data_IF_378349531747
#
_entry.id   IF_378349531747
#
_cell.length_a   1.000
_cell.length_b   1.000
_cell.length_c   1.000
_cell.angle_alpha   90.00
_cell.angle_beta   90.00
_cell.angle_gamma   90.00
#
_symmetry.space_group_name_H-M   'P 1'
#
loop_
_entity.id
_entity.type
_entity.pdbx_description
1 polymer ?
#
# COMPACT_ATOMS: atom_id res chain seq x y z
N UNK A 1 2.11 62.54 -27.36
CA UNK A 1 3.35 61.23 -27.38
C UNK A 1 2.54 59.50 -27.29
N UNK A 2 2.44 59.00 -28.40
CA UNK A 2 1.67 57.83 -28.78
C UNK A 2 2.58 57.55 -29.10
N UNK A 3 2.88 56.20 -29.16
CA UNK A 3 3.77 54.78 -28.78
C UNK A 3 2.91 54.11 -30.18
N UNK A 4 3.16 53.62 -31.08
CA UNK A 4 2.51 52.85 -32.21
C UNK A 4 3.54 51.47 -31.73
N UNK A 5 2.73 50.29 -31.65
CA UNK A 5 3.45 48.97 -31.73
C UNK A 5 3.27 48.40 -32.79
N UNK A 6 3.93 48.35 -33.81
CA UNK A 6 3.73 47.19 -34.77
C UNK A 6 3.92 45.61 -34.58
N UNK A 7 2.91 44.53 -35.05
CA UNK A 7 2.87 43.54 -34.79
C UNK A 7 3.26 43.01 -35.97
N UNK A 8 4.34 42.23 -35.82
CA UNK A 8 4.14 41.61 -37.19
C UNK A 8 3.28 40.39 -38.07
N UNK A 9 2.79 40.65 -39.19
CA UNK A 9 2.03 39.53 -39.34
C UNK A 9 2.85 38.46 -39.91
N UNK A 10 2.40 37.35 -39.64
CA UNK A 10 3.23 35.81 -40.09
C UNK A 10 2.58 35.08 -41.07
N UNK A 11 2.73 34.57 -42.58
CA UNK A 11 2.41 34.01 -43.22
C UNK A 11 1.81 32.95 -43.51
N UNK A 12 0.17 32.46 -43.86
CA UNK A 12 -0.21 31.76 -43.28
C UNK A 12 0.50 30.30 -44.56
N UNK A 13 0.92 29.13 -44.26
CA UNK A 13 1.98 28.90 -45.32
C UNK A 13 0.90 27.27 -45.36
N UNK A 14 0.01 26.88 -46.24
CA UNK A 14 -0.03 25.78 -46.83
C UNK A 14 -1.10 24.62 -46.80
N UNK A 15 -2.31 24.71 -47.18
CA UNK A 15 -2.99 23.60 -47.03
C UNK A 15 -2.51 21.96 -47.73
N UNK A 16 -2.05 21.26 -46.62
CA UNK A 16 -1.41 20.12 -47.30
C UNK A 16 -2.91 18.98 -47.49
N UNK A 17 -2.76 18.48 -48.87
CA UNK A 17 -3.60 17.40 -49.20
C UNK A 17 -3.87 16.29 -48.59
N UNK A 18 -4.81 15.69 -47.77
CA UNK A 18 -5.17 15.33 -47.08
C UNK A 18 -5.62 13.86 -47.84
N UNK A 19 -4.69 13.26 -48.69
CA UNK A 19 -4.66 12.17 -49.45
C UNK A 19 -5.51 11.05 -48.20
N UNK A 20 -6.67 10.28 -48.77
CA UNK A 20 -7.29 9.52 -48.01
C UNK A 20 -6.75 8.34 -48.40
N UNK A 21 -6.17 7.88 -47.03
CA UNK A 21 -5.61 6.60 -46.39
C UNK A 21 -6.65 5.48 -46.20
N UNK A 22 -7.22 4.76 -46.96
CA UNK A 22 -8.20 3.78 -46.19
C UNK A 22 -7.31 2.97 -45.75
N UNK A 23 -8.14 3.08 -44.28
CA UNK A 23 -7.71 2.07 -43.41
C UNK A 23 -7.80 0.43 -43.53
N UNK A 24 -6.28 0.24 -43.95
CA UNK A 24 -5.89 -1.58 -44.21
C UNK A 24 -6.66 -1.97 -43.15
N UNK A 25 -7.25 -3.19 -43.29
CA UNK A 25 -7.35 -4.46 -41.78
C UNK A 25 -5.91 -4.58 -41.29
N UNK A 26 -6.08 -4.29 -39.72
CA UNK A 26 -4.77 -4.87 -38.94
C UNK A 26 -4.55 -6.26 -39.33
N UNK A 27 -3.16 -6.32 -39.75
CA UNK A 27 -2.61 -7.77 -39.83
C UNK A 27 -1.99 -8.27 -38.52
N UNK A 28 -1.74 -9.41 -37.57
CA UNK A 28 -1.09 -9.42 -36.50
C UNK A 28 0.18 -9.65 -36.83
N UNK A 29 -0.05 -11.20 -38.34
CA UNK A 29 1.44 -11.45 -38.75
C UNK A 29 2.42 -10.75 -39.79
N UNK A 30 1.71 -9.41 -40.15
CA UNK A 30 2.30 -8.89 -41.55
C UNK A 30 4.09 -8.67 -40.80
N UNK A 31 4.42 -8.50 -39.73
CA UNK A 31 6.10 -9.08 -39.14
C UNK A 31 6.48 -7.22 -39.93
N UNK A 32 5.55 -5.95 -40.01
CA UNK A 32 5.87 -5.09 -40.98
C UNK A 32 6.39 -3.80 -39.52
N UNK A 33 7.58 -3.91 -39.47
CA UNK A 33 7.55 -2.96 -38.04
C UNK A 33 8.37 -3.42 -36.79
N UNK A 34 8.17 -4.37 -36.90
CA UNK A 34 9.33 -4.88 -35.83
C UNK A 34 10.62 -5.52 -36.50
N UNK A 35 11.61 -4.81 -35.97
CA UNK A 35 13.07 -4.86 -36.30
C UNK A 35 13.78 -6.10 -36.29
N UNK A 36 13.79 -7.36 -37.04
CA UNK A 36 14.33 -8.59 -37.09
C UNK A 36 15.33 -8.41 -35.81
N UNK A 37 15.16 -9.19 -35.05
CA UNK A 37 15.84 -9.32 -33.96
C UNK A 37 17.69 -10.32 -34.12
N UNK A 38 17.75 -10.47 -35.14
CA UNK A 38 18.30 -11.18 -35.66
C UNK A 38 19.48 -10.80 -35.99
N UNK A 39 19.48 -9.37 -35.92
CA UNK A 39 20.90 -8.68 -35.48
C UNK A 39 21.82 -8.87 -34.18
N UNK A 40 23.29 -9.40 -34.59
CA UNK A 40 23.91 -9.66 -32.87
C UNK A 40 23.45 -8.46 -32.20
N UNK A 41 23.64 -8.36 -30.98
CA UNK A 41 23.88 -7.05 -30.24
C UNK A 41 25.09 -6.28 -30.21
N UNK A 42 24.63 -4.73 -30.59
CA UNK A 42 25.88 -4.28 -30.58
C UNK A 42 26.07 -3.79 -29.05
N UNK A 43 26.08 -4.33 -28.65
CA UNK A 43 26.60 -4.21 -26.98
C UNK A 43 26.40 -5.09 -26.06
N UNK A 44 27.45 -5.78 -25.32
CA UNK A 44 27.10 -7.10 -24.45
C UNK A 44 26.13 -6.30 -23.37
N UNK A 45 25.97 -5.28 -22.99
CA UNK A 45 24.27 -4.77 -21.91
C UNK A 45 23.28 -5.45 -23.02
N UNK A 46 23.21 -5.21 -24.24
CA UNK A 46 22.10 -4.99 -25.20
C UNK A 46 22.03 -6.71 -25.25
N UNK A 47 23.28 -7.51 -24.97
CA UNK A 47 23.34 -9.38 -25.36
C UNK A 47 22.59 -9.73 -23.88
N UNK A 48 23.14 -9.27 -22.57
CA UNK A 48 22.61 -9.83 -21.31
C UNK A 48 20.56 -9.38 -21.50
N UNK A 49 20.46 -8.24 -21.64
CA UNK A 49 19.20 -8.01 -21.87
C UNK A 49 18.28 -9.07 -22.44
N UNK A 50 18.75 -9.66 -23.93
CA UNK A 50 18.10 -9.92 -24.62
C UNK A 50 17.80 -11.55 -23.87
N UNK A 51 18.90 -12.07 -23.72
CA UNK A 51 19.33 -12.98 -23.23
C UNK A 51 17.83 -13.55 -22.03
N UNK A 52 18.26 -12.39 -20.86
CA UNK A 52 17.43 -12.70 -19.72
C UNK A 52 15.52 -12.83 -20.13
N UNK A 53 15.63 -12.18 -21.63
CA UNK A 53 14.29 -11.78 -22.05
C UNK A 53 13.83 -13.11 -22.53
N UNK A 54 14.98 -13.77 -23.01
CA UNK A 54 14.56 -15.26 -23.32
C UNK A 54 14.66 -16.18 -22.41
N UNK A 55 15.69 -16.45 -20.98
CA UNK A 55 15.34 -17.23 -20.16
C UNK A 55 14.09 -17.02 -19.55
N UNK A 56 13.42 -15.57 -19.38
CA UNK A 56 11.89 -15.43 -18.49
C UNK A 56 10.91 -15.80 -19.58
N UNK A 57 10.76 -15.75 -21.00
CA UNK A 57 9.71 -16.65 -21.91
C UNK A 57 9.70 -17.96 -21.45
N UNK A 58 11.35 -18.55 -21.69
CA UNK A 58 10.98 -20.07 -21.39
C UNK A 58 10.82 -20.53 -20.27
N UNK A 59 11.35 -20.01 -18.76
CA UNK A 59 10.80 -19.82 -17.60
C UNK A 59 9.05 -19.92 -17.87
N UNK A 60 8.23 -19.13 -18.03
CA UNK A 60 7.01 -18.93 -18.41
C UNK A 60 6.47 -19.73 -19.42
N UNK A 61 7.19 -20.09 -20.49
CA UNK A 61 6.68 -21.54 -21.43
C UNK A 61 6.85 -23.00 -20.71
N UNK A 62 8.01 -23.19 -20.13
CA UNK A 62 8.07 -24.43 -19.26
C UNK A 62 6.87 -24.36 -17.99
N UNK A 63 6.44 -23.03 -17.52
CA UNK A 63 5.17 -23.35 -16.26
C UNK A 63 4.22 -23.39 -16.80
N UNK A 64 4.09 -22.51 -17.91
CA UNK A 64 2.49 -22.80 -18.95
C UNK A 64 2.26 -24.44 -19.48
N UNK A 65 3.31 -24.95 -19.68
CA UNK A 65 3.19 -26.80 -20.17
C UNK A 65 3.30 -27.41 -18.58
N UNK A 66 3.84 -27.32 -17.53
CA UNK A 66 3.81 -27.68 -16.23
C UNK A 66 1.86 -27.44 -15.62
N UNK A 67 1.25 -26.56 -15.77
CA UNK A 67 0.07 -26.19 -15.56
C UNK A 67 -1.04 -26.84 -16.63
N UNK A 68 -0.49 -27.16 -18.08
CA UNK A 68 -1.25 -27.74 -18.66
C UNK A 68 -1.02 -29.49 -18.29
N UNK A 69 -0.11 -29.62 -17.77
CA UNK A 69 -0.02 -31.21 -17.43
C UNK A 69 -0.73 -31.30 -16.53
N UNK A 70 -1.12 -30.66 -15.07
CA UNK A 70 -1.66 -30.64 -13.90
C UNK A 70 -3.02 -30.55 -14.35
N UNK A 71 -3.36 -29.69 -15.37
CA UNK A 71 -4.92 -29.45 -15.31
C UNK A 71 -4.72 -29.94 -16.82
N UNK A 72 -5.03 -31.09 -17.17
CA UNK A 72 -5.15 -31.70 -19.01
C UNK A 72 -6.68 -30.92 -18.72
N UNK A 73 -6.86 -30.40 -20.20
CA UNK A 73 -8.23 -29.66 -20.24
C UNK A 73 -9.37 -30.63 -20.01
N UNK A 74 -8.84 -31.76 -20.22
CA UNK A 74 -10.18 -32.68 -20.50
C UNK A 74 -10.82 -32.77 -18.72
N UNK A 75 -10.48 -32.42 -17.72
CA UNK A 75 -10.76 -31.90 -16.21
C UNK A 75 -11.44 -30.81 -16.06
N UNK A 76 -11.24 -29.58 -17.24
CA UNK A 76 -11.74 -28.26 -17.33
C UNK A 76 -13.37 -28.47 -18.29
N UNK A 77 -13.26 -29.45 -19.49
CA UNK A 77 -14.70 -29.95 -19.76
C UNK A 77 -15.03 -30.94 -19.35
N UNK A 78 -14.86 -31.69 -18.20
CA UNK A 78 -15.76 -32.33 -17.08
C UNK A 78 -16.60 -31.77 -16.76
N UNK A 79 -15.84 -30.47 -16.31
CA UNK A 79 -16.82 -29.36 -15.62
C UNK A 79 -17.76 -28.45 -15.54
N UNK A 80 -17.04 -28.41 -16.97
CA UNK A 80 -17.92 -27.17 -17.52
C UNK A 80 -19.61 -27.85 -18.11
N UNK A 81 -18.57 -29.46 -18.67
CA UNK A 81 -19.72 -30.34 -19.12
C UNK A 81 -20.99 -30.41 -17.66
N UNK A 82 -20.59 -30.70 -16.48
CA UNK A 82 -21.20 -30.98 -15.35
C UNK A 82 -22.11 -30.09 -15.09
N UNK A 83 -21.78 -28.58 -15.30
CA UNK A 83 -22.35 -27.68 -14.71
C UNK A 83 -23.41 -27.24 -15.89
N UNK A 84 -23.31 -27.58 -17.55
CA UNK A 84 -23.94 -27.56 -18.32
C UNK A 84 -25.22 -28.17 -17.88
N UNK A 85 -25.18 -29.32 -17.32
CA UNK A 85 -26.29 -30.53 -16.71
C UNK A 85 -27.38 -29.69 -16.18
N UNK A 86 -26.95 -29.00 -14.90
CA UNK A 86 -27.68 -28.04 -13.89
C UNK A 86 -28.87 -27.66 -14.79
N UNK A 87 -30.31 -27.95 -14.14
CA UNK A 87 -31.15 -27.81 -15.23
C UNK A 87 -32.10 -25.95 -14.50
N UNK A 88 -32.14 -25.25 -15.71
CA UNK A 88 -32.09 -23.84 -15.38
C UNK A 88 -33.42 -23.23 -14.53
N UNK A 89 -34.57 -24.42 -14.97
CA UNK A 89 -35.92 -24.16 -14.48
C UNK A 89 -36.15 -24.80 -13.19
N UNK A 90 -36.16 -24.35 -11.87
CA UNK A 90 -37.14 -24.80 -10.80
C UNK A 90 -38.09 -23.99 -10.99
N UNK A 91 -39.58 -24.79 -11.21
CA UNK A 91 -40.72 -23.61 -11.46
C UNK A 91 -41.09 -23.45 -10.21
N UNK A 92 -41.62 -21.97 -9.82
CA UNK A 92 -42.22 -21.53 -8.21
C UNK A 92 -43.49 -22.29 -7.75
N UNK A 93 -43.94 -23.32 -7.56
CA UNK A 93 -44.92 -23.59 -7.31
C UNK A 93 -45.07 -25.21 -6.32
N UNK A 94 -44.94 -25.23 -5.28
CA UNK A 94 -45.69 -25.62 -4.31
C UNK A 94 -44.89 -26.09 -3.12
N UNK A 95 -45.16 -25.36 -2.04
CA UNK A 95 -44.85 -26.03 -0.47
C UNK A 95 -44.64 -26.74 0.19
N UNK A 96 -44.34 -28.09 -0.14
CA UNK A 96 -43.78 -29.02 0.34
C UNK A 96 -42.30 -29.30 -0.07
N UNK A 97 -41.21 -28.70 0.94
CA UNK A 97 -39.95 -29.10 0.98
C UNK A 97 -39.59 -30.23 1.09
N UNK A 98 -39.61 -31.18 -0.65
CA UNK A 98 -38.88 -32.08 -0.36
C UNK A 98 -37.90 -32.35 0.37
N UNK A 99 -37.40 -33.22 1.09
CA UNK A 99 -36.03 -33.75 1.91
C UNK A 99 -35.17 -33.45 0.81
N UNK A 100 -35.43 -33.76 -0.31
CA UNK A 100 -34.23 -33.99 -1.69
C UNK A 100 -34.15 -32.98 -2.02
N UNK A 101 -34.57 -31.87 -2.15
CA UNK A 101 -34.75 -30.76 -2.07
C UNK A 101 -33.70 -29.89 -1.41
N UNK A 102 -33.85 -29.72 -0.17
CA UNK A 102 -32.90 -29.63 0.95
C UNK A 102 -31.54 -30.03 0.92
N UNK A 103 -30.99 -31.24 0.48
CA UNK A 103 -29.89 -31.53 0.10
C UNK A 103 -29.23 -31.10 -0.93
N UNK A 104 -30.14 -31.04 -2.09
CA UNK A 104 -29.40 -30.39 -3.44
C UNK A 104 -29.50 -28.74 -3.23
N UNK A 105 -29.78 -28.29 -2.35
CA UNK A 105 -29.70 -27.10 -2.06
C UNK A 105 -28.41 -26.93 -0.98
N UNK A 106 -28.03 -27.65 0.12
CA UNK A 106 -27.16 -27.78 0.61
C UNK A 106 -25.90 -28.23 -0.04
N UNK A 107 -25.73 -28.83 -1.00
CA UNK A 107 -24.61 -29.25 -1.82
C UNK A 107 -24.20 -28.46 -2.89
N UNK A 108 -25.16 -27.83 -3.12
CA UNK A 108 -25.17 -26.23 -3.85
C UNK A 108 -24.44 -25.26 -2.70
N UNK A 109 -24.87 -24.65 -2.23
CA UNK A 109 -24.26 -23.98 -1.01
C UNK A 109 -22.66 -24.35 -0.52
N UNK A 110 -22.82 -25.88 -0.03
CA UNK A 110 -21.03 -26.37 -0.15
C UNK A 110 -20.54 -26.46 -1.34
N UNK A 111 -20.60 -26.37 -2.59
CA UNK A 111 -20.04 -26.52 -4.04
C UNK A 111 -19.56 -25.12 -3.77
N UNK A 112 -20.85 -24.14 -3.54
CA UNK A 112 -20.07 -22.33 -3.84
C UNK A 112 -18.79 -22.13 -2.83
N UNK A 113 -19.18 -22.83 -1.60
CA UNK A 113 -17.97 -22.45 -0.77
C UNK A 113 -16.95 -23.24 -1.01
N UNK A 114 -16.47 -24.22 -1.81
CA UNK A 114 -15.60 -25.03 -2.23
C UNK A 114 -14.94 -24.10 -3.39
N UNK A 115 -15.75 -23.62 -4.36
CA UNK A 115 -15.46 -22.67 -5.55
C UNK A 115 -14.64 -21.30 -4.72
N UNK A 116 -15.70 -20.48 -4.45
CA UNK A 116 -14.67 -19.72 -3.14
C UNK A 116 -13.24 -19.75 -2.47
N UNK A 117 -13.32 -20.68 -1.75
CA UNK A 117 -12.04 -21.34 -1.40
C UNK A 117 -10.88 -21.70 -2.36
N UNK A 118 -11.55 -22.19 -3.43
CA UNK A 118 -10.38 -22.53 -4.46
C UNK A 118 -10.20 -21.26 -5.26
N UNK A 119 -10.64 -20.24 -5.67
CA UNK A 119 -10.82 -19.11 -5.73
C UNK A 119 -9.17 -17.93 -5.46
N UNK A 120 -9.31 -18.22 -3.54
CA UNK A 120 -8.67 -17.81 -2.69
C UNK A 120 -7.40 -18.25 -2.80
N UNK A 121 -7.05 -19.59 -2.79
CA UNK A 121 -6.07 -20.56 -2.70
C UNK A 121 -5.23 -20.01 -4.22
N UNK A 122 -5.97 -19.81 -5.61
CA UNK A 122 -5.30 -19.38 -6.46
C UNK A 122 -4.68 -17.95 -6.80
N UNK A 123 -5.38 -17.51 -5.86
CA UNK A 123 -4.93 -15.87 -5.77
C UNK A 123 -3.54 -15.67 -4.81
N UNK A 124 -3.58 -16.38 -3.71
CA UNK A 124 -2.51 -16.62 -3.33
C UNK A 124 -1.29 -17.38 -3.50
N UNK A 125 -1.80 -18.70 -4.32
CA UNK A 125 -0.44 -19.19 -4.95
C UNK A 125 0.22 -18.42 -6.63
N UNK A 126 -0.41 -17.12 -6.94
CA UNK A 126 -0.56 -16.32 -8.30
C UNK A 126 0.68 -15.38 -7.08
N UNK A 127 0.34 -14.86 -5.90
CA UNK A 127 1.12 -13.84 -5.36
C UNK A 127 2.46 -14.38 -4.69
N UNK A 128 2.46 -16.10 -4.41
CA UNK A 128 3.83 -16.25 -4.08
C UNK A 128 4.54 -16.20 -5.14
N UNK A 129 3.76 -16.93 -6.43
CA UNK A 129 5.47 -17.23 -7.15
C UNK A 129 5.53 -15.58 -7.80
N UNK A 130 5.09 -14.29 -7.87
CA UNK A 130 5.31 -13.14 -8.15
C UNK A 130 6.55 -13.17 -7.19
N UNK A 131 6.73 -13.21 -6.14
CA UNK A 131 7.89 -13.03 -4.73
C UNK A 131 9.03 -14.01 -5.20
N UNK A 132 8.49 -15.24 -6.13
CA UNK A 132 9.85 -15.80 -6.43
C UNK A 132 10.60 -15.29 -7.44
N UNK A 133 9.94 -14.96 -8.20
CA UNK A 133 10.40 -14.40 -9.84
C UNK A 133 11.41 -13.56 -9.91
N UNK A 134 11.12 -12.63 -8.62
CA UNK A 134 11.95 -11.20 -8.28
C UNK A 134 13.27 -11.68 -7.46
N UNK A 135 14.03 -12.75 -7.12
CA UNK A 135 15.11 -12.62 -6.87
C UNK A 135 16.35 -11.68 -7.54
N UNK A 136 16.94 -11.19 -6.75
CA UNK A 136 18.06 -10.90 -7.10
C UNK A 136 18.87 -11.46 -8.18
N UNK A 137 19.55 -11.60 -8.93
CA UNK A 137 21.14 -12.39 -9.28
C UNK A 137 21.86 -11.53 -9.43
N UNK A 138 22.75 -11.53 -8.00
CA UNK A 138 24.39 -10.78 -8.16
C UNK A 138 24.87 -11.50 -9.29
N UNK A 139 25.17 -10.38 -9.93
CA UNK A 139 26.06 -10.35 -10.81
C UNK A 139 27.68 -9.14 -10.48
N UNK A 140 28.44 -10.09 -10.50
CA UNK A 140 29.99 -9.17 -9.74
C UNK A 140 30.46 -7.72 -10.54
N UNK A 141 31.08 -7.13 -10.40
CA UNK A 141 31.87 -6.09 -10.91
C UNK A 141 31.76 -5.51 -12.37
N UNK A 142 31.49 -3.88 -12.82
CA UNK A 142 32.65 -3.17 -13.13
C UNK A 142 32.01 -1.90 -13.36
N UNK A 143 32.53 -0.95 -12.90
CA UNK A 143 32.81 0.33 -13.46
C UNK A 143 32.36 1.12 -14.26
N UNK A 144 31.31 2.65 -14.43
CA UNK A 144 31.56 3.29 -15.38
C UNK A 144 32.05 4.33 -15.09
N UNK A 145 32.76 5.32 -16.14
CA UNK A 145 33.22 6.36 -16.71
C UNK A 145 32.14 7.39 -16.92
N UNK A 146 32.22 8.68 -16.50
CA UNK A 146 31.29 10.02 -16.67
C UNK A 146 31.45 10.85 -18.20
N UNK A 147 30.69 10.84 -18.12
CA UNK A 147 30.19 11.41 -19.64
C UNK A 147 29.31 12.91 -19.55
N UNK A 148 29.82 13.83 -19.88
CA UNK A 148 29.15 15.41 -19.25
C UNK A 148 28.03 15.64 -20.86
N UNK A 149 27.01 16.21 -21.16
CA UNK A 149 26.37 16.82 -21.73
C UNK A 149 24.99 17.01 -21.21
N UNK A 150 24.49 18.73 -20.67
CA UNK A 150 23.08 18.86 -20.24
C UNK A 150 22.43 19.17 -21.36
N UNK A 151 21.02 18.49 -21.20
CA UNK A 151 19.89 19.15 -21.99
C UNK A 151 18.76 19.45 -20.97
N UNK A 152 18.34 20.40 -20.82
CA UNK A 152 16.93 20.79 -20.29
C UNK A 152 16.20 20.15 -20.37
N UNK A 153 14.95 19.27 -20.28
CA UNK A 153 14.03 18.95 -20.01
C UNK A 153 13.38 18.78 -19.15
N UNK A 154 11.45 19.18 -19.67
CA UNK A 154 10.43 19.13 -19.10
C UNK A 154 10.05 18.15 -17.74
N UNK A 155 9.42 19.05 -16.50
CA UNK A 155 9.26 18.26 -15.56
C UNK A 155 8.10 17.43 -15.49
N UNK A 156 6.98 17.17 -16.62
CA UNK A 156 6.06 17.01 -16.54
C UNK A 156 5.10 15.16 -17.34
N UNK A 157 6.51 14.70 -17.73
CA UNK A 157 6.41 13.75 -18.42
C UNK A 157 6.37 12.47 -17.35
N UNK A 158 5.03 11.43 -17.69
CA UNK A 158 4.61 10.51 -16.04
C UNK A 158 5.27 9.48 -16.70
N UNK A 159 6.55 9.26 -18.12
CA UNK A 159 7.46 7.83 -18.54
C UNK A 159 8.24 7.61 -17.84
N UNK A 160 9.57 8.77 -17.28
CA UNK A 160 10.93 8.60 -16.99
C UNK A 160 11.30 8.04 -15.45
N UNK A 161 9.94 7.60 -14.36
CA UNK A 161 10.46 7.46 -13.36
C UNK A 161 11.05 6.22 -12.94
N UNK A 162 11.14 4.94 -14.20
CA UNK A 162 11.55 3.76 -13.87
C UNK A 162 13.01 3.52 -13.82
N UNK A 163 13.74 4.24 -14.70
CA UNK A 163 15.32 4.48 -14.70
C UNK A 163 16.73 4.97 -13.61
N UNK A 164 15.77 5.25 -12.73
CA UNK A 164 16.77 5.10 -11.25
C UNK A 164 17.44 3.62 -10.50
N UNK A 165 18.41 3.55 -11.51
CA UNK A 165 19.82 2.54 -11.02
C UNK A 165 20.32 3.44 -10.93
N UNK A 166 20.16 4.16 -9.90
CA UNK A 166 21.43 4.76 -9.32
C UNK A 166 22.41 3.87 -8.21
N UNK A 167 23.86 4.08 -8.22
CA UNK A 167 24.51 2.89 -7.85
C UNK A 167 24.12 2.71 -6.72
N UNK A 168 24.21 2.11 -5.22
CA UNK A 168 23.73 2.42 -4.47
C UNK A 168 24.93 3.04 -3.80
N UNK A 169 24.80 4.30 -2.76
CA UNK A 169 25.64 5.11 -2.10
C UNK A 169 26.58 3.74 -1.44
N UNK A 170 28.12 4.28 -1.03
CA UNK A 170 29.15 3.55 -0.50
C UNK A 170 28.62 3.78 1.14
N UNK A 171 28.16 2.71 1.31
CA UNK A 171 28.02 2.13 2.98
C UNK A 171 28.40 3.83 4.18
N UNK A 172 29.65 3.96 3.58
CA UNK A 172 30.18 5.01 4.65
C UNK A 172 30.00 6.30 4.61
N UNK A 173 29.44 6.49 3.36
CA UNK A 173 28.46 7.83 2.90
C UNK A 173 27.62 8.16 4.10
N UNK A 174 26.88 7.27 3.55
CA UNK A 174 25.21 6.79 4.85
C UNK A 174 25.80 6.72 6.52
N UNK A 175 26.54 6.57 6.51
CA UNK A 175 26.82 6.21 7.95
C UNK A 175 27.30 7.63 8.19
N UNK A 176 27.99 8.85 7.42
CA UNK A 176 28.34 9.95 7.77
C UNK A 176 27.00 10.80 8.12
N UNK A 177 26.39 10.73 7.20
CA UNK A 177 25.02 11.42 7.16
C UNK A 177 24.09 11.45 7.94
N UNK A 178 24.13 10.28 8.41
CA UNK A 178 23.33 9.64 9.42
C UNK A 178 23.98 10.45 11.30
N UNK A 179 25.13 10.52 11.28
CA UNK A 179 25.93 10.96 12.39
C UNK A 179 25.98 12.33 12.59
N UNK A 180 25.86 13.11 11.07
CA UNK A 180 25.24 14.74 11.14
C UNK A 180 24.38 15.10 11.70
N UNK A 181 22.89 14.35 11.81
CA UNK A 181 21.67 14.89 12.08
C UNK A 181 21.03 13.96 12.37
N UNK A 182 20.66 13.95 13.85
CA UNK A 182 20.48 13.19 14.62
C UNK A 182 18.72 12.82 14.38
N UNK A 183 17.81 13.48 13.46
CA UNK A 183 16.37 13.24 13.20
C UNK A 183 16.57 12.86 11.86
N UNK A 184 17.96 12.07 11.10
CA UNK A 184 18.24 11.75 9.72
C UNK A 184 17.99 10.32 9.73
N UNK A 185 17.47 9.41 9.58
CA UNK A 185 17.87 8.03 8.80
C UNK A 185 17.68 7.58 7.35
N UNK A 186 18.25 6.47 7.15
CA UNK A 186 17.84 5.54 5.83
C UNK A 186 16.88 5.45 5.16
N UNK A 187 16.42 6.22 3.84
CA UNK A 187 15.41 6.11 3.33
C UNK A 187 15.03 4.67 3.37
N UNK A 188 14.01 4.29 3.19
CA UNK A 188 13.41 3.37 3.13
C UNK A 188 13.55 2.34 1.58
N UNK A 189 12.86 3.48 0.81
CA UNK A 189 13.79 3.09 -1.07
C UNK A 189 14.59 2.31 -0.88
N UNK A 190 16.07 3.17 -0.13
CA UNK A 190 17.50 2.99 -0.30
C UNK A 190 17.37 1.40 0.43
N UNK A 191 16.30 0.87 1.02
CA UNK A 191 16.75 -0.08 1.71
C UNK A 191 16.42 -1.22 1.18
N UNK A 192 15.06 -0.83 0.53
CA UNK A 192 14.02 -2.26 -0.05
C UNK A 192 13.72 -1.92 -1.38
N UNK A 193 13.95 -0.99 -1.99
CA UNK A 193 13.83 -0.46 -3.34
C UNK A 193 12.34 -0.26 -3.16
N UNK A 194 11.50 0.32 -4.44
CA UNK A 194 10.39 0.96 -4.81
C UNK A 194 9.18 0.60 -4.33
N UNK A 195 8.15 0.90 -3.56
CA UNK A 195 7.01 0.37 -2.96
C UNK A 195 6.37 -0.16 -4.10
N UNK A 196 5.77 -1.36 -3.57
CA UNK A 196 4.71 -1.92 -5.03
C UNK A 196 3.03 -1.09 -4.68
N UNK A 197 2.65 -0.13 -5.21
CA UNK A 197 1.13 0.55 -5.13
C UNK A 197 0.70 0.49 -6.06
N UNK A 198 1.26 -0.14 -7.46
CA UNK A 198 0.09 0.29 -8.58
C UNK A 198 -0.97 -0.93 -8.44
N UNK A 199 -0.64 -2.07 -8.16
CA UNK A 199 -1.77 -2.94 -8.05
C UNK A 199 -2.99 -2.11 -7.26
N UNK A 200 -2.57 -1.47 -6.26
CA UNK A 200 -3.42 -0.60 -5.25
C UNK A 200 -4.49 0.06 -5.75
N UNK A 201 -3.89 0.99 -7.40
CA UNK A 201 -4.39 2.12 -7.54
C UNK A 201 -5.35 1.33 -8.20
N UNK A 202 -4.76 0.09 -9.09
CA UNK A 202 -5.74 -0.56 -10.11
C UNK A 202 -6.98 -1.23 -9.12
N UNK A 203 -6.90 -1.21 -8.59
CA UNK A 203 -7.76 -2.27 -7.22
C UNK A 203 -8.84 -1.23 -6.96
N UNK A 204 -7.75 -0.17 -6.34
CA UNK A 204 -8.97 0.84 -5.58
C UNK A 204 -9.82 1.78 -6.85
N UNK A 205 -9.30 1.71 -8.10
CA UNK A 205 -10.00 2.31 -8.77
C UNK A 205 -11.62 1.81 -9.27
N UNK A 206 -11.56 0.09 -9.01
CA UNK A 206 -12.25 -0.64 -9.84
C UNK A 206 -13.24 -0.33 -8.67
N UNK A 207 -13.37 -0.27 -7.88
CA UNK A 207 -14.50 0.52 -6.72
C UNK A 207 -15.82 1.44 -7.25
N UNK A 208 -16.76 0.82 -7.46
CA UNK A 208 -17.65 1.96 -8.23
C UNK A 208 -18.06 3.16 -7.37
N UNK A 209 -18.09 3.49 -5.77
CA UNK A 209 -17.77 4.01 -5.21
C UNK A 209 -16.89 4.99 -5.00
N UNK A 210 -15.69 4.83 -5.76
CA UNK A 210 -14.48 5.63 -5.67
C UNK A 210 -14.51 6.23 -7.45
N UNK A 211 -15.21 5.70 -8.47
CA UNK A 211 -15.45 6.24 -9.58
C UNK A 211 -15.09 7.40 -9.80
N UNK A 212 -15.43 8.36 -9.13
CA UNK A 212 -15.88 9.87 -9.40
C UNK A 212 -14.61 10.60 -8.97
N UNK A 213 -14.73 12.04 -9.76
CA UNK A 213 -13.33 12.21 -10.04
C UNK A 213 -12.22 12.68 -8.14
N UNK A 214 -13.44 13.19 -7.62
CA UNK A 214 -12.87 12.79 -5.84
C UNK A 214 -12.68 12.02 -5.56
N UNK A 215 -13.03 10.72 -5.52
CA UNK A 215 -12.65 9.52 -5.58
C UNK A 215 -11.37 9.37 -6.26
N UNK A 216 -10.66 9.17 -7.38
CA UNK A 216 -9.98 9.38 -7.81
C UNK A 216 -8.16 9.88 -7.72
N UNK A 217 -8.74 11.36 -7.23
CA UNK A 217 -7.69 12.12 -6.77
C UNK A 217 -7.31 11.74 -4.83
N UNK A 218 -8.13 11.31 -4.35
CA UNK A 218 -8.29 10.52 -3.08
C UNK A 218 -7.21 9.22 -3.72
N UNK A 219 -7.52 8.47 -4.27
CA UNK A 219 -6.56 7.27 -4.37
C UNK A 219 -5.38 7.53 -4.77
N UNK A 220 -5.05 8.78 -5.75
CA UNK A 220 -3.78 9.14 -6.30
C UNK A 220 -2.71 9.51 -5.24
N UNK A 221 -3.77 10.63 -5.01
CA UNK A 221 -2.97 11.22 -3.02
C UNK A 221 -2.41 10.53 -1.99
N UNK A 222 -3.11 9.28 -1.51
CA UNK A 222 -3.36 8.49 -1.02
C UNK A 222 -1.96 7.39 -1.05
N UNK A 223 -1.81 6.80 -2.29
CA UNK A 223 -0.74 5.82 -3.22
C UNK A 223 0.49 7.25 -3.28
N UNK A 224 0.67 8.02 -3.65
CA UNK A 224 1.89 9.21 -3.78
C UNK A 224 1.95 9.62 -2.32
N UNK A 225 1.17 9.63 -0.98
CA UNK A 225 1.79 9.88 0.27
C UNK A 225 2.71 8.64 1.07
N UNK A 226 2.10 7.19 0.47
CA UNK A 226 2.83 5.64 0.77
C UNK A 226 4.18 5.75 0.02
N UNK A 227 3.64 6.40 -1.46
CA UNK A 227 5.51 6.67 -1.69
C UNK A 227 6.50 7.56 -1.43
N UNK A 228 5.65 9.03 -1.06
CA UNK A 228 6.67 9.69 -0.29
C UNK A 228 7.76 9.50 1.13
N UNK A 229 6.29 8.43 1.93
CA UNK A 229 7.08 7.74 3.26
C UNK A 229 8.60 6.78 2.79
N UNK A 230 8.64 6.20 1.68
CA UNK A 230 9.69 5.40 1.48
C UNK A 230 11.22 6.52 0.60
N UNK A 231 10.77 8.07 0.38
CA UNK A 231 11.96 8.85 0.44
C UNK A 231 12.46 9.43 1.62
N UNK A 232 11.20 9.56 2.12
CA UNK A 232 11.86 10.39 3.42
C UNK A 232 12.60 9.64 4.17
N UNK A 233 13.52 10.68 4.91
CA UNK A 233 14.83 10.73 5.32
C UNK A 233 14.95 11.25 6.89
N UNK A 234 13.47 12.36 7.06
CA UNK A 234 13.49 13.03 7.98
C UNK A 234 12.18 12.50 9.03
N UNK A 235 12.49 12.72 9.95
CA UNK A 235 11.27 11.55 11.27
C UNK A 235 10.15 12.58 11.50
N UNK A 236 10.35 13.75 11.48
CA UNK A 236 9.40 14.58 11.24
C UNK A 236 8.52 14.79 10.33
N UNK A 237 8.93 15.05 9.00
CA UNK A 237 8.05 15.19 7.37
C UNK A 237 7.75 13.54 7.53
N UNK A 238 8.34 12.23 8.10
CA UNK A 238 7.85 10.93 8.14
C UNK A 238 6.66 10.65 9.07
N UNK A 239 6.85 11.30 10.13
CA UNK A 239 5.61 11.62 11.08
C UNK A 239 4.15 12.23 10.82
N UNK A 240 4.76 13.06 10.00
CA UNK A 240 3.25 14.17 9.37
C UNK A 240 3.06 13.18 7.62
N UNK A 241 3.92 12.49 7.08
CA UNK A 241 3.30 11.88 5.63
C UNK A 241 2.70 10.40 6.40
N UNK A 242 2.68 10.00 7.25
CA UNK A 242 2.21 8.75 7.84
C UNK A 242 0.93 9.40 8.32
N UNK A 243 0.32 10.00 9.16
CA UNK A 243 -0.66 11.28 9.71
C UNK A 243 -2.06 11.77 8.31
N UNK A 244 -0.73 12.03 7.50
CA UNK A 244 -1.70 12.66 6.14
C UNK A 244 -2.31 11.16 5.29
N UNK A 245 -1.19 10.18 5.42
CA UNK A 245 -2.35 9.08 4.41
C UNK A 245 -2.87 8.49 5.32
N UNK A 246 -2.86 8.01 6.82
CA UNK A 246 -4.23 7.60 7.40
C UNK A 246 -5.20 8.57 6.88
N UNK A 247 -5.39 9.89 7.11
CA UNK A 247 -6.33 10.80 7.48
C UNK A 247 -7.06 11.21 5.58
N UNK A 248 -6.17 10.55 4.62
CA UNK A 248 -6.68 10.57 3.33
C UNK A 248 -7.21 8.95 3.19
N UNK A 249 -6.55 7.83 3.47
CA UNK A 249 -7.13 6.66 3.92
C UNK A 249 -8.43 6.18 4.60
N UNK A 250 -8.89 7.23 5.36
CA UNK A 250 -9.88 7.53 6.38
C UNK A 250 -11.12 7.97 5.49
N UNK A 251 -10.84 9.23 4.56
CA UNK A 251 -11.55 9.54 3.93
C UNK A 251 -12.44 9.14 2.57
N UNK A 252 -11.47 8.19 2.29
CA UNK A 252 -11.67 7.09 1.25
C UNK A 252 -12.41 6.30 1.72
N UNK A 253 -12.36 5.78 2.85
CA UNK A 253 -13.07 4.44 3.30
C UNK A 253 -15.01 5.06 3.42
N UNK A 254 -14.91 6.55 4.13
CA UNK A 254 -16.21 7.40 4.28
C UNK A 254 -16.55 7.39 2.43
N UNK A 255 -16.12 7.36 1.63
CA UNK A 255 -16.46 7.36 0.16
C UNK A 255 -16.98 6.33 -0.02
N UNK A 256 -16.70 4.90 0.32
CA UNK A 256 -17.01 3.86 0.40
C UNK A 256 -18.18 3.70 0.28
N UNK A 257 -19.50 2.94 -0.52
CA UNK A 257 -20.37 2.47 -0.08
C UNK A 257 -19.88 1.10 0.82
N UNK A 258 -21.23 0.36 1.78
CA UNK A 258 -20.83 -0.50 2.37
C UNK A 258 -20.06 -1.97 2.11
N UNK A 259 -20.47 -2.55 0.98
CA UNK A 259 -19.75 -3.51 -0.09
C UNK A 259 -18.54 -2.79 -0.52
N UNK A 260 -18.06 -1.97 -1.25
CA UNK A 260 -17.11 -1.46 -1.34
C UNK A 260 -16.21 -0.79 -0.14
N UNK A 261 -16.30 -0.51 0.81
CA UNK A 261 -15.92 -0.39 1.83
C UNK A 261 -15.07 -1.60 2.56
N UNK A 262 -15.70 -2.96 2.46
CA UNK A 262 -14.95 -4.06 2.62
C UNK A 262 -13.98 -4.30 2.01
N UNK A 263 -13.95 -4.49 0.52
CA UNK A 263 -13.01 -4.03 -0.31
C UNK A 263 -11.93 -3.25 -0.11
N UNK A 264 -12.18 -2.36 0.08
CA UNK A 264 -11.28 -1.43 0.51
C UNK A 264 -10.67 -1.28 1.43
N UNK A 265 -10.51 -2.08 2.37
CA UNK A 265 -9.97 -2.65 3.55
C UNK A 265 -9.26 -3.76 2.93
N UNK A 266 -9.98 -4.73 2.28
CA UNK A 266 -8.90 -5.76 1.59
C UNK A 266 -7.26 -5.30 0.97
N UNK A 267 -7.71 -4.46 -0.18
CA UNK A 267 -6.81 -3.83 -0.47
C UNK A 267 -5.68 -3.36 0.04
N UNK A 268 -6.36 -2.32 1.26
CA UNK A 268 -5.31 -1.74 2.14
C UNK A 268 -4.14 -2.72 2.90
N UNK A 269 -5.51 -3.85 3.22
CA UNK A 269 -4.38 -5.08 4.08
C UNK A 269 -3.37 -5.35 3.20
N UNK A 270 -3.89 -5.67 2.04
CA UNK A 270 -3.00 -6.45 0.63
C UNK A 270 -1.72 -5.29 0.51
N UNK A 271 -1.96 -4.20 0.83
CA UNK A 271 -1.00 -3.05 0.39
C UNK A 271 -0.28 -2.98 1.72
N UNK A 272 -0.26 -3.01 2.53
CA UNK A 272 0.66 -3.33 3.84
C UNK A 272 1.26 -4.65 3.56
N UNK A 273 0.42 -5.92 3.42
CA UNK A 273 1.40 -7.01 3.49
C UNK A 273 2.50 -6.89 2.09
N UNK A 274 2.23 -6.43 0.78
CA UNK A 274 3.43 -6.23 -0.08
C UNK A 274 4.59 -5.44 0.10
N UNK A 275 3.84 -4.38 0.85
CA UNK A 275 5.01 -3.30 1.36
C UNK A 275 5.12 -3.67 2.95
N UNK A 276 5.34 -4.50 3.30
CA UNK A 276 5.53 -4.81 4.53
C UNK A 276 6.95 -4.48 5.50
N UNK A 277 8.00 -4.40 4.53
CA UNK A 277 9.43 -4.43 5.03
C UNK A 277 9.49 -2.99 4.80
N UNK A 278 8.47 -1.86 4.15
CA UNK A 278 8.65 -0.94 4.13
C UNK A 278 7.89 -0.05 5.49
N UNK A 279 6.47 -0.60 5.64
CA UNK A 279 5.83 -0.64 6.43
C UNK A 279 6.32 -0.83 8.19
N UNK A 280 7.13 -1.75 8.50
CA UNK A 280 7.29 -2.24 9.49
C UNK A 280 8.20 -0.76 9.69
N UNK A 281 9.80 -0.27 9.01
CA UNK A 281 10.50 -0.01 9.36
C UNK A 281 10.03 1.93 9.18
N UNK A 282 8.99 2.22 8.49
CA UNK A 282 8.60 3.72 8.71
C UNK A 282 7.86 3.83 10.02
N UNK A 283 7.24 2.83 10.62
CA UNK A 283 6.46 2.99 11.48
C UNK A 283 7.63 2.54 13.13
N UNK A 284 8.41 1.88 12.94
CA UNK A 284 9.66 1.65 14.41
C UNK A 284 10.37 2.81 14.05
N UNK A 285 10.66 3.36 12.93
CA UNK A 285 11.65 5.08 12.74
C UNK A 285 10.51 6.28 13.53
N UNK A 286 9.29 5.86 13.42
CA UNK A 286 8.59 6.82 13.95
C UNK A 286 8.45 6.62 15.62
N UNK A 287 8.66 5.65 15.75
CA UNK A 287 8.44 5.33 17.40
C UNK A 287 9.82 5.67 18.18
N UNK A 288 10.37 5.51 17.18
CA UNK A 288 12.07 5.80 18.01
C UNK A 288 12.27 7.25 18.65
N UNK A 289 11.49 8.03 17.82
CA UNK A 289 11.28 9.43 18.94
C UNK A 289 11.04 9.70 19.74
N UNK A 290 9.67 8.44 19.97
CA UNK A 290 8.60 8.90 21.21
C UNK A 290 10.09 8.21 22.61
N UNK A 291 10.54 7.12 22.46
CA UNK A 291 11.86 6.70 23.10
C UNK A 291 12.69 7.82 23.84
N UNK A 292 13.11 8.62 22.43
CA UNK A 292 13.80 9.35 22.59
C UNK A 292 13.70 10.79 23.80
N UNK A 293 12.19 11.00 22.86
CA UNK A 293 11.66 12.51 23.61
C UNK A 293 11.02 12.12 24.95
N UNK A 294 10.52 10.99 25.18
CA UNK A 294 10.39 10.84 26.29
C UNK A 294 11.82 10.67 27.69
N UNK A 295 12.25 10.29 27.16
CA UNK A 295 14.00 9.86 27.60
C UNK A 295 14.42 10.98 27.95
N UNK A 296 14.12 12.15 26.91
CA UNK A 296 14.55 13.78 27.09
C UNK A 296 14.24 14.32 28.01
N UNK A 297 12.94 14.08 28.01
CA UNK A 297 11.42 14.78 28.70
C UNK A 297 12.09 14.19 30.50
N UNK A 298 12.16 13.19 30.42
CA UNK A 298 12.53 11.96 32.05
C UNK A 298 13.66 12.86 32.36
N UNK A 299 14.57 13.10 31.62
CA UNK A 299 15.79 13.31 31.57
C UNK A 299 15.93 14.73 31.67
N UNK A 300 15.14 15.73 31.49
CA UNK A 300 14.99 17.38 31.52
C UNK A 300 14.30 17.32 33.08
N UNK A 301 13.13 16.51 33.52
CA UNK A 301 12.87 16.25 34.67
C UNK A 301 13.46 16.20 36.16
N UNK A 302 14.30 14.64 35.80
CA UNK A 302 15.31 14.56 35.93
C UNK A 302 16.52 15.19 36.53
N UNK A 303 17.23 15.96 35.29
CA UNK A 303 18.22 16.78 35.17
C UNK A 303 18.54 18.21 36.00
N UNK A 304 18.07 17.94 37.27
CA UNK A 304 18.94 18.50 38.10
C UNK A 304 19.95 18.10 39.00
N UNK A 305 19.89 16.67 38.79
CA UNK A 305 20.39 15.87 39.38
C UNK A 305 21.45 14.01 39.53
N UNK A 306 21.60 13.39 38.34
CA UNK A 306 22.23 12.61 38.00
C UNK A 306 22.63 12.72 36.25
N UNK A 307 23.83 12.43 36.30
CA UNK A 307 24.29 11.70 34.92
C UNK A 307 24.88 10.71 34.98
N UNK A 308 24.29 9.63 33.49
CA UNK A 308 25.28 8.55 33.07
C UNK A 308 25.38 7.23 33.31
N UNK A 309 24.88 6.37 33.39
CA UNK A 309 25.58 5.01 32.96
C UNK A 309 24.77 4.07 32.38
N UNK A 310 24.45 4.06 31.04
CA UNK A 310 23.80 2.93 29.85
C UNK A 310 24.44 1.91 29.29
N UNK A 311 24.36 0.82 30.04
CA UNK A 311 24.34 -0.61 29.02
C UNK A 311 23.04 -1.22 27.65
N UNK A 312 23.45 -1.08 26.95
CA UNK A 312 21.93 -1.78 26.01
C UNK A 312 21.94 -3.36 26.82
N UNK A 313 20.13 -3.34 27.03
CA UNK A 313 19.64 -4.97 27.02
C UNK A 313 18.32 -4.51 26.08
N UNK A 314 18.05 -5.61 26.00
CA UNK A 314 16.90 -5.71 25.46
C UNK A 314 16.03 -5.50 25.48
N UNK A 315 15.40 -4.31 24.78
CA UNK A 315 13.75 -3.64 24.89
C UNK A 315 12.61 -4.27 25.04
N UNK A 316 12.18 -4.49 26.18
CA UNK A 316 11.28 -5.14 26.70
C UNK A 316 10.28 -3.89 26.71
N UNK A 317 9.21 -3.57 25.84
CA UNK A 317 8.17 -2.16 25.87
C UNK A 317 7.58 -2.28 27.18
N UNK A 318 7.86 -1.60 28.17
CA UNK A 318 7.11 -1.48 29.54
C UNK A 318 6.96 0.14 29.74
N UNK A 319 5.94 0.35 29.30
CA UNK A 319 4.81 1.65 29.37
C UNK A 319 4.08 1.68 30.57
N UNK A 320 4.86 2.24 31.66
CA UNK A 320 3.68 2.19 32.53
C UNK A 320 2.82 3.84 32.86
N UNK A 321 1.98 3.75 32.00
CA UNK A 321 1.36 4.89 31.51
C UNK A 321 0.44 5.53 33.66
N UNK A 322 0.16 6.39 34.21
CA UNK A 322 -0.36 6.60 34.75
C UNK A 322 -2.06 7.00 34.29
N UNK A 323 -2.90 6.07 34.46
CA UNK A 323 -4.26 6.64 34.51
C UNK A 323 -4.63 7.77 35.33
N UNK A 324 -4.38 9.12 35.02
CA UNK A 324 -5.02 10.04 35.88
C UNK A 324 -7.04 9.38 36.05
N UNK A 325 -7.48 9.66 37.06
CA UNK A 325 -8.77 9.49 37.03
C UNK A 325 -10.25 10.51 36.59
N UNK A 326 -9.94 10.43 35.01
CA UNK A 326 -10.31 11.29 34.34
C UNK A 326 -12.15 10.28 34.37
N UNK A 327 -13.18 10.91 34.56
CA UNK A 327 -14.34 9.94 35.44
C UNK A 327 -15.15 10.32 33.47
N UNK A 328 -15.13 8.61 32.68
CA UNK A 328 -15.29 8.70 31.93
C UNK A 328 -16.40 8.09 31.42
N UNK A 329 -17.40 8.28 30.63
CA UNK A 329 -18.71 8.75 30.03
C UNK A 329 -18.80 6.89 30.14
N UNK A 330 -19.69 6.12 30.97
CA UNK A 330 -20.78 5.17 30.95
C UNK A 330 -21.00 4.36 29.46
N UNK A 331 -21.56 5.54 28.80
CA UNK A 331 -21.40 4.84 27.50
C UNK A 331 -20.49 4.36 26.51
N UNK A 332 -19.09 5.36 26.62
CA UNK A 332 -18.25 5.49 25.83
C UNK A 332 -17.30 4.41 26.51
N UNK A 333 -17.43 4.05 28.04
CA UNK A 333 -16.68 2.79 28.45
C UNK A 333 -17.57 1.61 27.86
N UNK A 334 -19.12 1.35 27.68
CA UNK A 334 -19.47 0.20 27.41
C UNK A 334 -19.51 -0.53 26.02
N UNK A 335 -18.71 0.64 25.21
CA UNK A 335 -18.51 0.62 24.07
C UNK A 335 -17.14 0.08 23.51
N UNK A 336 -16.60 0.87 24.48
CA UNK A 336 -14.96 0.30 24.39
C UNK A 336 -14.99 -1.11 24.87
N UNK A 337 -15.55 -1.46 25.95
CA UNK A 337 -15.58 -2.66 26.28
C UNK A 337 -16.39 -3.82 25.56
N UNK A 338 -17.41 -3.29 24.51
CA UNK A 338 -17.72 -3.95 23.54
C UNK A 338 -16.74 -4.50 22.44
N UNK A 339 -16.01 -3.78 22.00
CA UNK A 339 -14.73 -3.51 21.01
C UNK A 339 -13.96 -4.61 21.64
N UNK A 340 -13.00 -3.90 23.05
CA UNK A 340 -12.13 -5.07 23.42
C UNK A 340 -12.48 -6.29 23.36
N UNK A 341 -13.98 -7.16 24.34
CA UNK A 341 -14.49 -8.24 23.42
C UNK A 341 -14.29 -8.89 22.22
N UNK A 342 -14.89 -8.18 21.54
CA UNK A 342 -14.89 -8.26 19.56
C UNK A 342 -13.37 -8.73 19.15
N UNK A 343 -12.33 -8.32 19.57
CA UNK A 343 -10.85 -8.21 19.92
C UNK A 343 -10.23 -9.12 20.14
N UNK A 344 -10.58 -9.45 20.91
CA UNK A 344 -10.39 -10.55 22.08
C UNK A 344 -11.00 -11.90 21.66
N UNK A 345 -12.40 -12.06 20.79
CA UNK A 345 -12.60 -13.24 20.15
C UNK A 345 -12.22 -13.54 19.03
N UNK A 346 -11.05 -12.54 18.57
CA UNK A 346 -10.20 -13.42 17.21
C UNK A 346 -9.66 -14.06 17.69
N UNK A 347 -9.75 -15.18 16.95
CA UNK A 347 -8.74 -16.68 17.50
C UNK A 347 -7.24 -16.25 17.53
N UNK A 348 -6.59 -15.62 16.32
CA UNK A 348 -5.49 -15.02 16.09
C UNK A 348 -4.24 -14.13 16.97
N UNK A 349 -5.66 -13.36 17.84
CA UNK A 349 -4.95 -12.88 19.04
C UNK A 349 -5.24 -13.03 20.80
N UNK A 350 -5.35 -14.60 20.25
CA UNK A 350 -5.30 -15.07 21.70
C UNK A 350 -3.90 -15.02 22.37
N UNK A 351 -3.76 -14.91 23.61
CA UNK A 351 -2.46 -14.11 24.17
C UNK A 351 -2.21 -12.83 24.33
N UNK A 352 -2.56 -12.11 22.96
CA UNK A 352 -2.19 -10.54 23.18
C UNK A 352 -3.09 -9.70 24.20
N UNK A 353 -3.59 -10.50 24.75
CA UNK A 353 -4.86 -9.36 25.56
C UNK A 353 -3.87 -8.06 26.07
N UNK A 354 -2.80 -8.18 26.66
CA UNK A 354 -2.22 -6.79 27.15
C UNK A 354 -2.27 -5.33 25.44
N UNK A 355 -1.62 -5.93 24.72
CA UNK A 355 -1.42 -5.34 23.67
C UNK A 355 -3.12 -4.60 22.90
N UNK A 356 -4.13 -5.43 23.05
CA UNK A 356 -5.32 -5.12 22.67
C UNK A 356 -6.32 -3.99 24.11
N UNK A 357 -5.73 -4.45 25.00
CA UNK A 357 -5.73 -3.37 26.19
C UNK A 357 -4.99 -2.09 25.91
N UNK A 358 -4.07 -2.46 25.61
CA UNK A 358 -3.14 -0.80 25.52
C UNK A 358 -3.48 -0.29 24.40
N UNK A 359 -4.40 -0.75 23.34
CA UNK A 359 -4.90 0.00 21.98
C UNK A 359 -6.15 0.43 22.59
N UNK A 360 -7.14 -0.73 23.38
CA UNK A 360 -8.17 0.20 23.88
C UNK A 360 -8.09 1.47 24.52
N UNK A 361 -6.89 1.65 25.45
CA UNK A 361 -6.47 2.41 26.84
C UNK A 361 -6.10 3.61 25.65
N UNK A 362 -5.57 3.78 24.92
CA UNK A 362 -4.66 4.46 23.94
C UNK A 362 -6.06 4.89 23.22
N UNK A 363 -6.70 4.44 22.49
CA UNK A 363 -7.60 4.83 21.52
C UNK A 363 -8.65 5.98 23.06
N UNK A 364 -8.93 5.44 24.08
CA UNK A 364 -9.85 6.23 24.46
C UNK A 364 -9.31 7.23 25.08
N UNK A 365 -7.80 7.48 25.29
CA UNK A 365 -6.89 8.76 26.07
C UNK A 365 -6.62 9.74 25.21
N UNK A 366 -6.96 9.25 23.30
CA UNK A 366 -6.65 10.30 22.49
C UNK A 366 -7.59 11.07 22.85
N UNK A 367 -8.71 11.73 22.95
CA UNK A 367 -9.60 12.02 22.89
C UNK A 367 -9.62 13.60 24.05
N UNK A 368 -8.08 13.63 25.11
CA UNK A 368 -8.40 14.07 26.29
C UNK A 368 -7.03 15.26 26.21
N UNK A 369 -6.05 15.15 25.58
CA UNK A 369 -4.90 15.73 25.59
C UNK A 369 -4.21 16.46 24.19
N UNK A 370 -3.79 17.36 24.07
CA UNK A 370 -3.14 17.86 23.01
C UNK A 370 -1.59 17.31 22.78
N UNK A 371 -1.51 16.37 22.91
CA UNK A 371 -0.12 15.29 22.27
C UNK A 371 -0.92 14.50 21.23
N UNK A 372 -1.47 15.15 20.28
CA UNK A 372 -2.70 14.13 19.12
C UNK A 372 -1.19 13.49 18.55
N UNK A 373 -0.65 13.94 18.07
CA UNK A 373 0.56 13.25 17.17
C UNK A 373 0.69 12.21 17.60
N UNK A 374 1.69 12.29 19.14
CA UNK A 374 2.60 11.45 19.86
C UNK A 374 1.69 10.23 19.90
N UNK A 375 0.44 10.17 20.22
CA UNK A 375 -0.93 9.27 20.95
C UNK A 375 -1.34 8.52 19.34
N UNK A 376 -1.89 9.02 17.99
CA UNK A 376 -1.63 8.75 17.10
C UNK A 376 -0.56 7.45 16.45
N UNK A 377 0.90 7.99 16.59
CA UNK A 377 1.63 7.56 16.34
C UNK A 377 1.98 6.23 16.96
N UNK A 378 1.30 6.37 18.15
CA UNK A 378 1.60 4.92 19.46
C UNK A 378 0.38 3.97 18.94
N UNK A 379 -0.86 4.42 18.49
CA UNK A 379 -1.97 4.13 17.89
C UNK A 379 -1.63 3.38 16.86
N UNK A 380 -0.93 3.60 16.04
CA UNK A 380 -0.55 2.78 14.74
C UNK A 380 0.48 1.75 15.30
N UNK A 381 1.47 2.28 16.11
CA UNK A 381 2.15 1.25 16.34
C UNK A 381 1.72 -0.32 17.11
N UNK A 382 0.39 -0.08 17.91
CA UNK A 382 -0.28 -0.72 17.99
C UNK A 382 -1.03 -1.57 17.22
N UNK A 383 -1.83 -1.13 16.51
CA UNK A 383 -2.23 -1.60 15.24
C UNK A 383 -1.08 -2.21 14.42
N UNK A 384 -0.44 -1.77 14.41
CA UNK A 384 0.83 -2.61 13.51
C UNK A 384 1.21 -3.81 14.09
N UNK A 385 1.45 -3.80 15.30
CA UNK A 385 1.63 -5.05 16.24
C UNK A 385 1.33 -6.29 16.20
N UNK A 386 -1.05 -5.48 16.06
CA UNK A 386 -1.54 -6.63 15.97
C UNK A 386 -1.70 -7.27 15.03
N UNK A 387 -1.90 -6.36 13.56
CA UNK A 387 -1.59 -6.61 12.68
C UNK A 387 -0.77 -7.93 12.19
N UNK A 388 0.49 -7.66 12.78
CA UNK A 388 1.45 -8.97 12.92
C UNK A 388 1.33 -10.06 13.66
N UNK A 389 0.22 -10.39 14.47
CA UNK A 389 0.19 -11.57 15.28
C UNK A 389 -1.12 -11.92 14.87
N UNK A 390 -1.90 -10.88 13.62
CA UNK A 390 -2.91 -11.86 13.28
C UNK A 390 -2.46 -12.28 11.99
N UNK A 391 -3.56 -13.22 11.49
CA UNK A 391 -2.88 -13.91 10.69
C UNK A 391 -3.86 -13.39 9.20
N UNK A 392 -3.11 -13.68 8.14
CA UNK A 392 -4.11 -13.22 6.93
C UNK A 392 -5.79 -13.27 6.65
N UNK A 393 -6.24 -13.66 7.49
CA UNK A 393 -7.46 -14.02 6.96
C UNK A 393 -8.65 -12.69 8.03
N UNK A 394 -7.94 -12.92 9.39
CA UNK A 394 -8.55 -12.13 10.67
C UNK A 394 -7.27 -10.85 10.39
N UNK A 395 -6.78 -9.99 9.92
CA UNK A 395 -6.41 -8.75 9.75
C UNK A 395 -7.31 -8.07 8.85
N UNK A 396 -8.44 -8.44 8.10
CA UNK A 396 -9.37 -8.10 7.45
C UNK A 396 -10.53 -7.76 8.24
N UNK A 397 -10.95 -8.68 9.37
CA UNK A 397 -11.74 -8.43 10.31
C UNK A 397 -11.26 -7.58 11.70
N UNK A 398 -9.84 -7.48 12.07
CA UNK A 398 -9.33 -6.93 12.95
C UNK A 398 -9.48 -5.19 12.59
N UNK A 399 -8.88 -4.91 11.00
CA UNK A 399 -9.34 -3.95 10.28
C UNK A 399 -10.25 -3.37 10.18
N UNK A 400 -10.95 -4.14 9.92
CA UNK A 400 -13.13 -3.53 9.80
C UNK A 400 -13.23 -3.28 11.02
N UNK A 401 -12.76 -4.09 12.49
CA UNK A 401 -13.66 -3.68 13.60
C UNK A 401 -12.82 -2.36 14.24
N UNK A 402 -11.68 -2.49 13.89
CA UNK A 402 -10.32 -1.19 14.37
C UNK A 402 -11.16 0.60 13.31
N UNK A 403 -11.65 0.25 11.94
CA UNK A 403 -12.37 1.63 11.33
C UNK A 403 -13.81 1.78 11.63
N UNK A 404 -14.35 1.09 12.13
CA UNK A 404 -15.73 1.37 12.41
C UNK A 404 -15.62 1.71 13.53
N UNK A 405 -14.91 1.31 14.98
CA UNK A 405 -14.47 1.92 16.15
C UNK A 405 -14.27 3.39 16.13
N UNK A 406 -13.44 3.79 15.47
CA UNK A 406 -13.09 4.96 15.00
C UNK A 406 -14.03 5.83 14.55
N UNK A 407 -14.43 5.39 13.31
CA UNK A 407 -15.49 6.18 12.66
C UNK A 407 -17.02 6.15 13.91
N UNK A 408 -17.60 5.28 14.67
CA UNK A 408 -18.51 5.16 15.65
C UNK A 408 -18.22 6.17 16.90
N UNK A 409 -17.03 5.95 17.27
CA UNK A 409 -16.83 7.17 18.33
C UNK A 409 -16.40 8.45 18.18
N UNK A 410 -16.68 9.04 16.82
CA UNK A 410 -16.48 10.45 16.98
C UNK A 410 -17.40 11.14 15.61
N UNK A 411 -18.29 10.60 15.17
CA UNK A 411 -19.06 11.21 13.93
C UNK A 411 -19.07 13.10 14.16
N UNK A 412 -19.06 13.59 15.69
CA UNK A 412 -19.00 14.60 16.13
C UNK A 412 -17.72 15.56 16.40
N UNK A 413 -16.70 14.61 16.92
CA UNK A 413 -15.40 15.30 17.67
C UNK A 413 -14.24 15.57 16.25
N UNK A 414 -13.95 13.82 15.98
CA UNK A 414 -13.41 13.83 15.43
C UNK A 414 -12.87 14.90 14.18
N UNK A 415 -13.80 15.33 14.00
CA UNK A 415 -14.66 17.11 12.83
C UNK A 415 -13.74 18.12 13.20
N UNK A 416 -13.82 18.30 14.42
CA UNK A 416 -13.30 19.35 15.44
C UNK A 416 -11.46 19.27 15.54
N UNK A 417 -11.21 17.59 15.68
CA UNK A 417 -9.50 17.80 15.34
C UNK A 417 -8.86 17.96 14.29
N UNK A 418 -9.67 17.75 13.35
CA UNK A 418 -9.03 17.41 11.91
C UNK A 418 -9.24 18.64 11.23
N UNK A 419 -10.13 20.07 11.88
CA UNK A 419 -10.41 20.76 11.24
C UNK A 419 -9.11 22.11 11.81
N UNK A 420 -8.69 21.21 12.31
CA UNK A 420 -7.13 22.19 12.46
C UNK A 420 -6.59 22.35 11.39
N UNK A 421 -6.31 23.12 10.46
CA UNK A 421 -5.72 23.79 9.59
C UNK A 421 -4.06 23.91 9.72
N UNK A 422 -3.93 22.43 9.78
CA UNK A 422 -2.60 21.54 9.78
C UNK A 422 -2.41 22.05 8.29
N UNK A 423 -3.29 21.48 7.37
CA UNK A 423 -3.03 21.47 5.44
C UNK A 423 -2.60 22.79 4.85
N UNK A 424 -2.78 23.66 5.94
CA UNK A 424 -2.51 25.43 5.64
C UNK A 424 -1.58 25.78 5.95
N UNK A 425 -0.07 25.05 6.44
CA UNK A 425 0.64 25.22 7.10
C UNK A 425 1.88 25.40 6.42
N UNK A 426 2.33 24.45 5.41
CA UNK A 426 3.39 24.40 4.38
C UNK A 426 2.68 24.25 3.26
N UNK A 427 2.84 25.70 2.06
CA UNK A 427 2.84 25.17 0.67
C UNK A 427 3.84 24.69 0.59
N UNK A 428 3.50 23.00 -0.38
CA UNK A 428 4.13 22.53 -0.93
C UNK A 428 4.80 23.47 -2.26
N UNK A 429 5.64 24.12 -2.03
CA UNK A 429 6.47 25.40 -3.03
C UNK A 429 7.63 24.52 -2.91
N UNK A 430 8.12 24.58 -3.79
CA UNK A 430 9.98 24.36 -4.42
C UNK A 430 10.77 24.53 -3.93
N UNK A 431 10.78 23.11 -3.29
CA UNK A 431 12.21 22.77 -2.71
C UNK A 431 12.19 21.38 -3.09
N UNK A 432 11.76 20.77 -4.18
CA UNK A 432 12.84 19.61 -5.15
C UNK A 432 13.53 19.63 -6.42
N UNK A 433 13.70 20.90 -6.23
CA UNK A 433 14.94 21.17 -6.96
C UNK A 433 16.33 21.66 -6.38
N UNK A 434 17.04 21.12 -6.10
CA UNK A 434 18.34 21.10 -6.03
C UNK A 434 19.24 19.38 -5.59
#
# INVERSE_FOLDING_TARGET
MVVDFDVPVVPHNGSIPTTGRASRPYNPNSGRGRRKTSTEPTTLRQGQVREAQRALRERKAAYIAGLEQKWPCSSIAAVVSHLATIPAEVPPSSTTSCSQCISALLEAAQLKQKVQSLELQLQVQGSVIHLQLNKPIHSNHSSPIIDQQGTILDPFSTEEWMDVTTPPAPIAAIQSLILSNPNSFIPSIQMFGPGENEFARIAMSSLESLQNEKGKELIDRTLHLCALQTYCSDRVQLKQLLLQTQTTAAKLLDMCGILDRQRMIEILALMGERNKPHAIYVTQIAAENEMFLAASRALGAAGRKYALKSKRSSVSFNFKFKLGQVKADPAVMKKERAFRERLSGIKSLEGAEDVVNELCDTMHSLSLDGSATDKFVKLTMLMSHLNNLCDVNDRAKQLILAAELTREGDREKWVSCNSLDILQLIPLSDRVTE
#
